data_IF_874934760860
#
_entry.id   IF_874934760860
#
_cell.length_a   1.000
_cell.length_b   1.000
_cell.length_c   1.000
_cell.angle_alpha   90.00
_cell.angle_beta   90.00
_cell.angle_gamma   90.00
#
_symmetry.space_group_name_H-M   'P 1'
#
loop_
_entity.id
_entity.type
_entity.pdbx_description
1 polymer ?
#
# COMPACT_ATOMS: atom_id res chain seq x y z
N UNK A 1 -4.61 41.35 -26.76
CA UNK A 1 -6.00 41.96 -27.25
C UNK A 1 -5.93 41.19 -25.70
N UNK A 2 -6.72 42.60 -24.64
CA UNK A 2 -6.65 42.37 -23.06
C UNK A 2 -8.24 41.77 -22.90
N UNK A 3 -8.91 41.29 -21.76
CA UNK A 3 -9.75 42.08 -21.12
C UNK A 3 -9.81 41.68 -19.75
N UNK A 4 -9.55 42.52 -19.05
CA UNK A 4 -9.79 42.57 -17.80
C UNK A 4 -10.85 42.88 -16.92
N UNK A 5 -11.22 42.20 -16.11
CA UNK A 5 -12.69 42.62 -16.00
C UNK A 5 -12.62 42.76 -14.40
N UNK A 6 -12.12 44.18 -13.62
CA UNK A 6 -12.60 44.71 -12.75
C UNK A 6 -14.17 44.61 -11.98
N UNK A 7 -14.19 44.01 -10.73
CA UNK A 7 -15.50 44.24 -10.03
C UNK A 7 -15.32 44.43 -8.99
N UNK A 8 -14.90 46.25 -8.25
CA UNK A 8 -14.81 46.69 -7.19
C UNK A 8 -16.60 46.78 -6.92
N UNK A 9 -17.28 46.56 -5.82
CA UNK A 9 -17.89 47.52 -5.36
C UNK A 9 -18.64 46.60 -3.95
N UNK A 10 -18.68 47.80 -3.04
CA UNK A 10 -19.74 48.03 -1.51
C UNK A 10 -20.21 46.61 -0.73
N UNK A 11 -19.66 47.50 0.80
CA UNK A 11 -19.99 46.70 2.23
C UNK A 11 -21.19 47.51 2.49
N UNK A 12 -22.42 47.68 3.02
CA UNK A 12 -22.43 48.41 4.42
C UNK A 12 -23.07 47.20 5.03
N UNK A 13 -22.62 47.32 6.46
CA UNK A 13 -22.51 46.50 7.82
C UNK A 13 -24.34 46.70 7.93
N UNK A 14 -24.69 45.78 8.97
CA UNK A 14 -26.30 45.88 10.24
C UNK A 14 -25.76 45.25 11.32
N UNK A 15 -25.16 46.17 12.09
CA UNK A 15 -25.77 45.35 13.32
C UNK A 15 -26.19 45.52 14.03
N UNK A 16 -27.30 44.72 14.74
CA UNK A 16 -28.19 45.24 15.99
C UNK A 16 -29.06 43.95 16.33
N UNK A 17 -28.90 42.85 16.98
CA UNK A 17 -30.22 42.88 18.24
C UNK A 17 -29.09 42.23 19.68
N UNK A 18 -29.62 42.93 20.77
CA UNK A 18 -29.10 42.87 21.90
C UNK A 18 -29.60 41.83 22.29
N UNK A 19 -28.39 41.09 23.47
CA UNK A 19 -28.90 40.65 25.05
C UNK A 19 -27.85 40.37 25.45
N UNK A 20 -27.34 40.74 26.57
CA UNK A 20 -26.59 40.31 27.50
C UNK A 20 -27.69 40.56 29.48
N UNK A 21 -28.23 39.80 29.77
CA UNK A 21 -29.12 39.19 30.45
C UNK A 21 -28.92 37.76 31.31
N UNK A 22 -28.51 37.94 32.51
CA UNK A 22 -28.50 36.13 33.00
C UNK A 22 -26.72 35.92 33.17
N UNK A 23 -26.54 36.21 34.40
CA UNK A 23 -26.29 35.49 35.74
C UNK A 23 -26.03 34.46 35.45
N UNK A 24 -24.97 33.63 35.82
CA UNK A 24 -24.73 33.15 37.30
C UNK A 24 -23.64 32.25 37.66
N UNK A 25 -23.08 32.88 38.43
CA UNK A 25 -21.51 32.46 39.08
C UNK A 25 -21.64 31.63 39.77
N UNK A 26 -20.91 30.41 39.56
CA UNK A 26 -20.01 28.82 40.39
C UNK A 26 -20.88 28.93 41.17
N UNK A 27 -21.65 27.50 40.77
CA UNK A 27 -21.80 26.49 41.84
C UNK A 27 -21.45 24.80 41.09
N UNK A 28 -20.68 24.85 40.09
CA UNK A 28 -20.39 23.41 39.92
C UNK A 28 -18.76 23.34 38.96
N UNK A 29 -17.94 23.69 40.16
CA UNK A 29 -16.92 23.17 40.19
C UNK A 29 -16.76 22.06 39.28
N UNK A 30 -17.11 20.94 38.30
CA UNK A 30 -16.22 20.01 38.26
C UNK A 30 -15.13 20.06 37.80
N UNK A 31 -14.38 19.27 38.66
CA UNK A 31 -12.67 19.30 38.54
C UNK A 31 -12.49 19.23 37.00
N UNK A 32 -11.61 20.20 36.69
CA UNK A 32 -10.57 20.67 35.41
C UNK A 32 -9.88 19.19 35.10
N UNK A 33 -10.80 18.53 34.42
CA UNK A 33 -10.08 17.17 33.88
C UNK A 33 -9.07 17.84 32.31
N UNK A 34 -8.31 18.14 33.32
CA UNK A 34 -6.90 19.13 32.47
C UNK A 34 -6.13 18.05 32.08
N UNK A 35 -6.65 18.50 30.54
CA UNK A 35 -6.04 18.19 29.45
C UNK A 35 -5.37 16.86 29.43
N UNK A 36 -6.46 15.68 29.41
CA UNK A 36 -6.72 14.85 28.72
C UNK A 36 -5.79 14.65 27.00
N UNK A 37 -3.91 14.82 26.73
CA UNK A 37 -3.31 14.99 25.92
C UNK A 37 -3.76 14.10 25.32
N UNK A 38 -4.35 14.69 23.95
CA UNK A 38 -4.83 13.98 22.88
C UNK A 38 -4.12 12.88 22.38
N UNK A 39 -4.65 11.54 22.87
CA UNK A 39 -4.42 10.15 23.08
C UNK A 39 -4.40 10.12 21.53
N UNK A 40 -2.82 9.84 21.43
CA UNK A 40 -2.30 9.86 20.06
C UNK A 40 -3.17 9.08 19.41
N UNK A 41 -3.49 9.45 18.01
CA UNK A 41 -4.61 8.88 17.32
C UNK A 41 -4.20 7.56 16.86
N UNK A 42 -5.78 6.70 17.58
CA UNK A 42 -5.39 5.21 17.24
C UNK A 42 -4.89 4.63 16.15
N UNK A 43 -4.02 4.55 15.74
CA UNK A 43 -3.27 3.87 14.62
C UNK A 43 -4.45 2.87 14.35
N UNK A 44 -5.35 2.67 13.16
CA UNK A 44 -6.14 1.88 12.98
C UNK A 44 -5.63 0.37 12.90
N UNK A 45 -5.63 -0.89 13.70
CA UNK A 45 -5.35 -1.69 13.69
C UNK A 45 -4.93 -2.48 12.51
N UNK A 46 -3.74 -2.18 12.34
CA UNK A 46 -3.20 -2.33 10.45
C UNK A 46 -3.35 -3.76 10.18
N UNK A 47 -4.37 -3.80 8.78
CA UNK A 47 -5.14 -5.02 8.63
C UNK A 47 -3.36 -6.21 8.31
N UNK A 48 -3.84 -7.22 8.75
CA UNK A 48 -3.05 -8.72 8.37
C UNK A 48 -2.63 -8.48 7.18
N UNK A 49 -3.28 -8.10 6.29
CA UNK A 49 -2.67 -8.25 4.56
C UNK A 49 -1.74 -7.25 4.26
N UNK A 50 -2.07 -5.53 4.88
CA UNK A 50 -1.31 -4.32 4.87
C UNK A 50 0.16 -4.80 5.97
N UNK A 51 0.17 -5.25 6.93
CA UNK A 51 1.52 -5.66 7.21
C UNK A 51 2.27 -6.62 6.68
N UNK A 52 1.52 -7.96 6.05
CA UNK A 52 2.33 -8.67 5.35
C UNK A 52 3.02 -8.04 3.70
N UNK A 53 2.34 -6.80 3.28
CA UNK A 53 2.71 -6.65 2.06
C UNK A 53 3.75 -6.03 2.42
N UNK A 54 4.18 -4.55 3.57
CA UNK A 54 4.31 -4.12 3.87
C UNK A 54 6.15 -4.22 4.34
N UNK A 55 6.00 -5.60 4.94
CA UNK A 55 7.10 -6.78 5.47
C UNK A 55 7.55 -7.04 3.76
N UNK A 56 7.15 -7.54 2.96
CA UNK A 56 7.22 -8.03 1.49
C UNK A 56 8.04 -7.26 0.48
N UNK A 57 7.20 -6.20 0.69
CA UNK A 57 8.13 -4.82 -0.15
C UNK A 57 8.79 -3.85 0.93
N UNK A 58 9.38 -3.93 2.01
CA UNK A 58 10.11 -2.65 2.36
C UNK A 58 9.41 -1.50 2.62
N UNK A 59 8.21 -1.71 2.98
CA UNK A 59 7.79 -0.23 2.91
C UNK A 59 7.26 -0.08 4.55
N UNK A 60 6.83 0.96 4.58
CA UNK A 60 5.99 1.73 5.99
C UNK A 60 4.72 1.23 6.00
N UNK A 61 4.21 0.46 7.43
CA UNK A 61 2.99 -0.09 7.05
C UNK A 61 2.33 0.90 8.15
N UNK A 62 2.38 1.93 8.04
CA UNK A 62 1.67 3.45 8.63
C UNK A 62 1.03 4.05 6.97
N UNK A 63 1.92 3.83 6.37
CA UNK A 63 1.43 4.40 4.80
C UNK A 63 0.24 3.82 4.54
N UNK A 64 0.94 2.02 4.16
CA UNK A 64 -0.10 1.61 4.08
C UNK A 64 -1.64 1.41 4.44
N UNK A 65 -1.56 1.28 5.70
CA UNK A 65 -2.74 1.26 6.88
C UNK A 65 -3.76 2.90 6.21
N UNK A 66 -2.56 4.02 6.29
CA UNK A 66 -3.47 5.22 6.28
C UNK A 66 -4.42 5.01 4.96
N UNK A 67 -3.35 4.43 3.90
CA UNK A 67 -4.06 4.51 2.26
C UNK A 67 -5.64 3.67 2.08
N UNK A 68 -5.34 2.58 2.52
CA UNK A 68 -6.10 1.27 2.78
C UNK A 68 -7.50 2.24 3.55
N UNK A 69 -7.12 2.58 4.67
CA UNK A 69 -8.53 3.12 5.73
C UNK A 69 -9.44 4.47 5.01
N UNK A 70 -8.50 4.71 4.11
CA UNK A 70 -8.88 5.95 3.01
C UNK A 70 -10.03 5.69 2.14
N UNK A 71 -9.89 3.85 1.68
CA UNK A 71 -10.97 3.19 1.25
C UNK A 71 -9.99 2.78 -0.22
N UNK A 72 -8.94 2.72 -0.42
CA UNK A 72 -7.75 1.94 -1.45
C UNK A 72 -8.16 0.69 -1.03
N UNK A 73 -8.40 -0.04 -2.20
CA UNK A 73 -8.66 -1.38 -1.97
C UNK A 73 -6.94 -2.06 -2.12
N UNK A 74 -7.24 -3.40 -1.10
CA UNK A 74 -6.74 -4.82 -1.30
C UNK A 74 -5.05 -4.70 -2.53
N UNK A 75 -6.01 -4.75 -3.67
CA UNK A 75 -5.55 -5.29 -5.51
C UNK A 75 -4.92 -3.79 -5.71
N UNK A 76 -6.01 -3.11 -5.35
CA UNK A 76 -5.24 -1.59 -5.76
C UNK A 76 -4.11 -1.32 -5.26
N UNK A 77 -4.01 -1.75 -4.01
CA UNK A 77 -2.57 -1.19 -3.29
C UNK A 77 -1.24 -1.56 -3.82
N UNK A 78 -1.62 -3.34 -4.42
CA UNK A 78 -0.56 -3.99 -4.58
C UNK A 78 -0.17 -3.58 -6.27
N UNK A 79 -1.17 -3.24 -6.91
CA UNK A 79 -0.99 -2.33 -8.32
C UNK A 79 -0.70 -0.88 -8.38
N UNK A 80 -0.50 -0.27 -7.00
CA UNK A 80 0.30 0.94 -6.93
C UNK A 80 1.74 0.36 -6.36
N UNK A 81 2.09 -0.45 -5.42
CA UNK A 81 3.22 -0.71 -5.19
C UNK A 81 3.61 -1.41 -6.21
N UNK A 82 3.29 -2.26 -7.03
CA UNK A 82 3.68 -2.43 -8.58
C UNK A 82 4.29 -1.39 -9.61
N UNK A 83 3.20 -0.19 -9.52
CA UNK A 83 3.45 0.86 -10.61
C UNK A 83 4.99 1.83 -9.40
N UNK A 84 5.12 2.02 -8.39
CA UNK A 84 5.40 2.27 -7.61
C UNK A 84 7.44 2.10 -7.98
N UNK A 85 7.94 0.87 -7.52
CA UNK A 85 8.44 -0.24 -8.04
C UNK A 85 9.09 -0.25 -9.78
N UNK A 86 8.16 -0.60 -10.37
CA UNK A 86 8.31 -0.68 -11.92
C UNK A 86 8.38 0.67 -12.37
N UNK A 87 8.28 2.49 -12.03
CA UNK A 87 8.46 3.32 -12.03
C UNK A 87 9.75 4.12 -11.65
N UNK A 88 9.96 3.92 -10.29
CA UNK A 88 10.77 4.02 -8.99
C UNK A 88 10.69 5.51 -8.35
N UNK A 89 9.07 5.39 -8.74
CA UNK A 89 7.90 6.67 -7.97
C UNK A 89 7.92 6.54 -6.62
N UNK A 90 8.13 7.66 -5.70
CA UNK A 90 7.71 7.37 -4.51
C UNK A 90 6.08 6.85 -3.94
N UNK A 91 5.64 5.99 -3.76
CA UNK A 91 4.70 5.41 -3.25
C UNK A 91 3.48 6.41 -2.85
N UNK A 92 4.05 7.45 -1.94
CA UNK A 92 2.98 8.11 -1.50
C UNK A 92 2.81 9.30 -2.69
N UNK A 93 3.11 9.43 -3.36
CA UNK A 93 2.50 10.05 -4.63
C UNK A 93 1.51 9.40 -5.30
N UNK A 94 1.89 8.04 -5.78
CA UNK A 94 1.08 7.65 -6.39
C UNK A 94 -0.19 7.46 -6.13
N UNK A 95 -0.36 7.41 -4.36
CA UNK A 95 -1.44 7.21 -4.08
C UNK A 95 -2.31 8.70 -4.15
N UNK A 96 -1.81 9.70 -3.88
CA UNK A 96 -2.68 11.02 -3.76
C UNK A 96 -2.77 11.24 -5.78
N UNK A 97 -2.13 10.94 -6.90
CA UNK A 97 -2.49 11.40 -7.81
C UNK A 97 -3.68 10.04 -7.72
N UNK A 98 -4.18 8.69 -7.39
CA UNK A 98 -4.62 7.87 -7.57
C UNK A 98 -6.20 8.55 -6.55
N UNK A 99 -6.22 8.96 -5.58
CA UNK A 99 -7.28 9.79 -4.75
C UNK A 99 -7.62 10.81 -5.28
N UNK A 100 -7.05 11.71 -6.34
CA UNK A 100 -7.09 12.83 -7.35
C UNK A 100 -8.28 12.40 -7.91
N UNK A 101 -8.46 11.04 -8.90
CA UNK A 101 -9.05 10.74 -10.25
C UNK A 101 -8.13 10.01 -10.86
N UNK A 102 -7.41 9.80 -10.56
CA UNK A 102 -5.95 8.49 -12.17
C UNK A 102 -6.76 7.56 -11.93
N UNK A 103 -6.93 7.30 -12.99
CA UNK A 103 -6.76 5.61 -13.13
C UNK A 103 -5.83 4.95 -13.18
N UNK A 104 -5.76 3.86 -12.26
CA UNK A 104 -4.36 2.55 -12.33
C UNK A 104 -3.79 2.38 -13.63
N UNK A 105 -4.73 2.24 -14.40
CA UNK A 105 -4.29 1.52 -16.26
C UNK A 105 -3.77 3.12 -17.01
N UNK A 106 -4.20 4.28 -16.45
CA UNK A 106 -3.37 5.90 -17.15
C UNK A 106 -1.87 5.99 -16.17
N UNK A 107 -2.13 5.46 -14.82
CA UNK A 107 -0.86 5.65 -14.19
C UNK A 107 0.49 4.48 -14.77
N UNK A 108 0.38 3.47 -15.07
CA UNK A 108 0.85 2.26 -15.46
C UNK A 108 1.25 2.86 -16.94
N UNK A 109 0.76 3.69 -17.91
CA UNK A 109 1.07 3.60 -18.83
C UNK A 109 1.62 4.94 -18.90
N UNK A 110 1.45 6.21 -17.66
CA UNK A 110 2.38 7.27 -18.07
C UNK A 110 3.75 6.95 -17.77
N UNK A 111 3.99 5.85 -17.22
CA UNK A 111 4.92 5.55 -16.61
C UNK A 111 6.05 4.46 -17.54
N UNK A 112 5.53 4.01 -18.65
CA UNK A 112 6.01 2.98 -19.60
C UNK A 112 5.53 1.17 -19.01
N UNK A 113 4.59 1.50 -17.93
CA UNK A 113 4.49 0.08 -17.84
C UNK A 113 3.47 -0.46 -18.79
N UNK A 114 3.23 -1.88 -18.47
CA UNK A 114 1.87 -2.51 -19.28
C UNK A 114 1.34 -3.06 -17.86
N UNK A 115 0.01 -2.27 -18.15
CA UNK A 115 -1.18 -2.04 -17.23
C UNK A 115 -1.94 -3.64 -17.04
N UNK A 116 -1.68 -4.17 -17.59
CA UNK A 116 -2.17 -5.86 -18.03
C UNK A 116 -1.24 -6.36 -17.08
N UNK A 117 -0.13 -6.80 -17.58
CA UNK A 117 1.25 -7.36 -16.74
C UNK A 117 1.05 -6.89 -15.03
N UNK A 118 0.93 -5.85 -15.04
CA UNK A 118 0.22 -5.05 -13.57
C UNK A 118 -0.30 -5.97 -12.48
N UNK A 119 -1.56 -5.66 -13.61
CA UNK A 119 -3.24 -6.36 -13.12
C UNK A 119 -2.99 -7.67 -12.79
N UNK A 120 -1.94 -8.52 -13.97
CA UNK A 120 -2.11 -10.17 -13.16
C UNK A 120 -1.04 -10.77 -12.22
N UNK A 121 -0.07 -9.53 -11.98
CA UNK A 121 0.74 -9.49 -10.92
C UNK A 121 0.69 -9.64 -9.86
N UNK A 122 -0.18 -8.30 -9.66
CA UNK A 122 -1.03 -7.67 -8.28
C UNK A 122 -2.09 -9.05 -8.11
N UNK A 123 -2.93 -9.42 -9.17
CA UNK A 123 -3.85 -10.34 -8.84
C UNK A 123 -3.03 -12.06 -8.43
N UNK A 124 -2.00 -12.18 -8.72
CA UNK A 124 -1.41 -13.13 -8.08
C UNK A 124 -0.78 -12.92 -6.84
N UNK A 125 -0.32 -12.09 -6.71
CA UNK A 125 0.19 -11.31 -5.22
C UNK A 125 -0.56 -11.47 -4.26
N UNK A 126 -1.65 -11.04 -4.55
CA UNK A 126 -3.40 -10.81 -3.50
C UNK A 126 -3.69 -12.67 -3.12
N UNK A 127 -3.95 -13.50 -4.45
CA UNK A 127 -3.90 -14.40 -3.90
C UNK A 127 -3.06 -15.47 -3.06
N UNK A 128 -1.63 -15.20 -3.33
CA UNK A 128 -0.40 -15.67 -2.77
C UNK A 128 -0.12 -15.30 -1.22
N UNK A 129 -0.53 -13.29 -0.71
CA UNK A 129 -0.56 -13.30 0.70
C UNK A 129 -1.96 -13.49 1.02
N UNK A 130 -3.23 -13.57 0.22
CA UNK A 130 -4.35 -14.01 0.66
C UNK A 130 -4.44 -15.83 1.33
N UNK A 131 -3.88 -16.69 1.18
CA UNK A 131 -3.49 -17.93 1.14
C UNK A 131 -2.28 -18.06 2.26
N UNK A 132 -1.38 -16.98 2.24
CA UNK A 132 -0.64 -17.33 3.24
C UNK A 132 -1.20 -16.95 4.90
N UNK A 133 -2.22 -16.16 4.47
CA UNK A 133 -2.75 -15.45 5.96
C UNK A 133 -3.88 -16.14 6.25
N UNK A 134 -4.69 -16.92 5.40
CA UNK A 134 -5.70 -18.25 5.80
C UNK A 134 -5.26 -19.62 6.00
N UNK A 135 -4.34 -20.02 6.53
CA UNK A 135 -3.31 -20.95 6.62
C UNK A 135 -3.58 -22.03 6.05
N UNK A 136 -3.55 -22.04 4.80
CA UNK A 136 -4.18 -23.44 3.65
C UNK A 136 -2.70 -22.67 2.55
N UNK A 137 -1.80 -22.10 2.94
CA UNK A 137 -0.86 -21.53 2.06
C UNK A 137 0.52 -22.29 2.45
N UNK A 138 1.16 -22.86 1.97
CA UNK A 138 2.69 -22.55 2.42
C UNK A 138 3.21 -21.94 3.61
N UNK A 139 3.63 -22.59 4.69
CA UNK A 139 4.17 -20.94 5.53
C UNK A 139 4.75 -20.54 4.99
N UNK A 140 5.39 -19.50 5.61
CA UNK A 140 6.12 -18.18 5.15
C UNK A 140 7.75 -18.65 5.16
N UNK A 141 8.40 -19.12 4.24
CA UNK A 141 9.56 -19.35 4.02
C UNK A 141 10.45 -18.14 4.58
N UNK A 142 10.79 -18.33 6.07
CA UNK A 142 11.54 -17.16 6.59
C UNK A 142 12.45 -16.78 6.17
N UNK A 143 13.24 -15.75 5.89
CA UNK A 143 14.35 -15.64 5.13
C UNK A 143 15.22 -15.86 6.50
N UNK A 144 16.17 -16.73 6.45
CA UNK A 144 16.86 -16.85 7.52
C UNK A 144 17.80 -18.31 7.60
N UNK A 145 17.14 -19.40 6.91
CA UNK A 145 18.13 -20.41 6.66
C UNK A 145 19.29 -20.16 4.94
N UNK A 146 20.19 -19.57 5.36
CA UNK A 146 21.03 -20.16 4.02
C UNK A 146 21.21 -20.88 4.38
N UNK A 147 20.46 -22.50 4.25
CA UNK A 147 21.53 -23.88 3.83
C UNK A 147 22.66 -23.50 2.67
N UNK A 148 24.04 -23.65 3.26
CA UNK A 148 24.70 -24.33 2.05
C UNK A 148 24.51 -25.35 1.36
N UNK A 149 24.16 -25.09 0.10
CA UNK A 149 24.57 -25.84 -0.57
C UNK A 149 25.81 -27.25 -0.55
N UNK A 150 25.48 -28.11 0.37
CA UNK A 150 26.40 -28.93 0.25
C UNK A 150 26.50 -29.66 -1.14
N UNK A 151 27.44 -29.81 -1.51
CA UNK A 151 28.17 -30.20 -2.38
C UNK A 151 28.66 -31.64 -1.94
N UNK A 152 28.18 -32.68 -2.91
CA UNK A 152 28.33 -33.61 -2.72
C UNK A 152 27.56 -34.78 -3.64
N UNK A 153 28.50 -35.10 -4.81
CA UNK A 153 28.17 -36.45 -5.51
C UNK A 153 28.03 -35.94 -6.78
N UNK A 154 29.49 -36.24 -6.81
CA UNK A 154 29.93 -36.61 -8.11
C UNK A 154 28.69 -37.72 -9.15
N UNK A 155 27.91 -38.03 -10.03
CA UNK A 155 27.49 -39.15 -10.45
C UNK A 155 27.12 -39.07 -12.23
N UNK A 156 28.11 -39.26 -13.12
CA UNK A 156 27.98 -39.45 -14.17
C UNK A 156 27.26 -40.53 -14.56
N UNK A 157 25.83 -39.82 -15.35
CA UNK A 157 25.14 -40.80 -15.91
C UNK A 157 25.61 -41.68 -16.94
N UNK A 158 26.24 -42.36 -16.76
CA UNK A 158 27.02 -43.83 -17.82
C UNK A 158 25.84 -44.05 -18.91
N UNK A 159 26.47 -43.65 -20.18
CA UNK A 159 25.90 -43.72 -21.70
C UNK A 159 26.24 -45.42 -21.89
N UNK A 160 24.92 -46.33 -21.54
CA UNK A 160 24.81 -47.82 -21.94
C UNK A 160 25.07 -47.60 -23.21
N UNK A 161 26.20 -47.80 -23.52
CA UNK A 161 26.63 -48.10 -25.59
C UNK A 161 27.24 -49.20 -25.49
N UNK A 162 26.32 -50.81 -25.39
CA UNK A 162 26.50 -52.25 -25.53
C UNK A 162 27.39 -52.00 -27.40
N UNK A 163 28.40 -52.72 -26.84
CA UNK A 163 29.59 -52.15 -28.31
C UNK A 163 28.73 -53.54 -29.63
N UNK A 164 29.74 -53.37 -30.13
CA UNK A 164 29.76 -54.43 -31.59
C UNK A 164 30.16 -55.77 -31.44
N UNK A 165 29.74 -56.57 -31.97
CA UNK A 165 30.07 -58.27 -32.36
C UNK A 165 29.98 -58.14 -33.91
N UNK A 166 31.37 -58.24 -34.34
CA UNK A 166 31.82 -58.96 -35.99
C UNK A 166 31.42 -60.08 -35.95
N UNK A 167 30.96 -60.58 -37.03
CA UNK A 167 31.51 -61.60 -38.02
C UNK A 167 30.50 -62.84 -37.32
N UNK A 168 29.79 -63.55 -38.14
CA UNK A 168 30.54 -64.01 -39.61
C UNK A 168 30.30 -65.69 -39.21
N UNK A 169 29.20 -66.05 -40.71
CA UNK A 169 29.59 -67.32 -41.55
C UNK A 169 28.35 -67.17 -42.41
#
# INVERSE_FOLDING_TARGET
>A
MMKKIFFLVLIPAALLSARPCGAQADLYSFPDIGQAKAAAPNEPPADPFMKSLALRFGLDEAVLARAFSKGVGRREMIELILISRGSKDPLPGLIDERRKGAKLAGLAKSRGLDPRKIRSEARRLAEEVGKALSGNGPGPRTAGTFEPLQGGGTGYAATASSGPERGGK
#
